data_IF_828952330809
#
_entry.id   IF_828952330809
#
_cell.length_a   1.000
_cell.length_b   1.000
_cell.length_c   1.000
_cell.angle_alpha   90.00
_cell.angle_beta   90.00
_cell.angle_gamma   90.00
#
_symmetry.space_group_name_H-M   'P 1'
#
loop_
_entity.id
_entity.type
_entity.pdbx_description
1 polymer ?
#
# COMPACT_ATOMS: atom_id res chain seq x y z
N UNK A 1 -1.62 -12.27 21.40
CA UNK A 1 -0.47 -12.89 21.18
C UNK A 1 0.07 -10.98 21.09
N UNK A 2 -0.51 -10.53 20.07
CA UNK A 2 0.50 -9.19 20.08
C UNK A 2 0.37 -8.44 21.09
N UNK A 3 -1.07 -8.35 22.02
CA UNK A 3 -1.20 -7.91 23.67
C UNK A 3 -0.06 -8.77 24.95
N UNK A 4 0.24 -9.56 24.73
CA UNK A 4 1.16 -10.26 25.47
C UNK A 4 2.79 -10.08 25.26
N UNK A 5 3.39 -10.13 23.89
CA UNK A 5 4.35 -8.98 23.53
C UNK A 5 4.62 -7.95 24.12
N UNK A 6 3.53 -6.70 23.70
CA UNK A 6 3.24 -5.44 24.75
C UNK A 6 3.93 -5.30 26.11
N UNK A 7 3.12 -6.55 26.62
CA UNK A 7 2.89 -6.73 28.40
C UNK A 7 4.88 -6.98 28.46
N UNK A 8 5.55 -8.38 27.63
CA UNK A 8 6.82 -8.72 27.64
C UNK A 8 7.67 -7.67 27.09
N UNK A 9 7.18 -6.52 26.38
CA UNK A 9 8.44 -5.91 25.77
C UNK A 9 8.31 -4.38 27.21
N UNK A 10 7.14 -4.36 27.89
CA UNK A 10 7.26 -3.53 28.81
C UNK A 10 8.44 -3.98 30.07
N UNK A 11 8.89 -5.00 30.36
CA UNK A 11 9.56 -5.62 31.42
C UNK A 11 11.29 -5.81 30.69
N UNK A 12 11.33 -5.89 29.62
CA UNK A 12 12.91 -6.22 28.91
C UNK A 12 13.31 -4.93 28.63
N UNK A 13 13.76 -4.56 29.44
CA UNK A 13 14.47 -2.89 29.49
C UNK A 13 15.33 -2.42 27.99
N UNK A 14 13.97 -1.38 28.27
CA UNK A 14 14.31 -0.26 27.30
C UNK A 14 15.12 1.23 28.10
N UNK A 15 16.06 0.68 29.09
CA UNK A 15 17.02 1.62 29.79
C UNK A 15 18.08 1.37 28.66
N UNK A 16 17.87 1.80 27.31
CA UNK A 16 18.84 2.31 27.43
C UNK A 16 18.67 3.92 27.42
N UNK A 17 19.02 4.33 28.72
CA UNK A 17 19.17 5.58 29.32
C UNK A 17 20.29 6.23 28.12
N UNK A 18 19.66 7.21 27.69
CA UNK A 18 20.46 8.25 26.49
C UNK A 18 22.13 9.20 27.50
N UNK A 19 22.54 8.36 28.20
CA UNK A 19 23.88 8.97 29.05
C UNK A 19 24.52 9.12 27.99
N UNK A 20 25.14 10.59 27.69
CA UNK A 20 26.16 10.91 27.33
C UNK A 20 26.90 10.55 28.22
N UNK A 21 27.90 9.52 27.85
CA UNK A 21 29.35 9.34 28.34
C UNK A 21 29.63 7.56 28.14
N UNK A 22 29.79 7.34 27.23
CA UNK A 22 30.47 5.72 26.09
C UNK A 22 31.17 5.55 25.04
N UNK A 23 31.47 6.63 24.72
CA UNK A 23 33.23 6.10 24.21
C UNK A 23 32.85 5.57 22.55
N UNK A 24 32.59 6.57 21.52
CA UNK A 24 32.92 5.91 19.78
C UNK A 24 33.55 5.66 19.58
N UNK A 25 34.83 5.57 20.49
CA UNK A 25 36.87 5.07 20.18
C UNK A 25 36.78 3.47 20.53
N UNK A 26 35.71 2.34 21.27
CA UNK A 26 35.60 0.95 21.27
C UNK A 26 35.52 0.64 19.40
N UNK A 27 34.27 1.24 19.31
CA UNK A 27 33.95 -0.03 17.61
C UNK A 27 34.52 0.32 16.28
N UNK A 28 35.71 1.83 16.72
CA UNK A 28 36.61 1.55 15.19
C UNK A 28 38.10 0.91 15.50
N UNK A 29 38.51 0.61 17.27
CA UNK A 29 39.47 -0.45 17.36
C UNK A 29 39.13 -1.87 16.39
N UNK A 30 37.59 -2.23 16.89
CA UNK A 30 37.65 -3.91 16.98
C UNK A 30 37.85 -3.69 15.04
N UNK A 31 36.88 -2.53 14.34
CA UNK A 31 37.26 -3.03 13.18
C UNK A 31 38.69 -2.92 12.59
N UNK A 32 39.62 -2.22 13.12
CA UNK A 32 41.16 -1.88 12.57
C UNK A 32 41.99 -3.16 13.02
N UNK A 33 41.08 -3.89 13.60
CA UNK A 33 41.83 -5.46 13.93
C UNK A 33 41.85 -6.52 13.63
N UNK A 34 40.16 -6.62 12.74
CA UNK A 34 40.12 -7.75 12.20
C UNK A 34 39.24 -8.55 13.11
N UNK A 35 38.66 -8.66 14.40
CA UNK A 35 38.26 -9.02 15.17
C UNK A 35 36.70 -9.05 15.20
N UNK A 36 36.04 -10.08 15.12
CA UNK A 36 34.65 -9.79 14.68
C UNK A 36 33.95 -9.58 16.48
N UNK A 37 33.06 -8.70 17.09
CA UNK A 37 32.28 -8.67 17.91
C UNK A 37 31.57 -9.74 18.41
N UNK A 38 31.08 -10.63 19.55
CA UNK A 38 29.92 -10.99 19.90
C UNK A 38 28.98 -11.30 19.43
N UNK A 39 28.46 -11.94 18.72
CA UNK A 39 26.75 -11.93 17.96
C UNK A 39 26.34 -11.44 18.69
N UNK A 40 25.95 -10.48 18.21
CA UNK A 40 24.43 -9.41 18.46
C UNK A 40 23.15 -9.77 17.93
N UNK A 41 22.25 -10.71 18.31
CA UNK A 41 21.47 -11.42 17.66
C UNK A 41 20.09 -10.78 16.86
N UNK A 42 20.14 -9.20 16.67
CA UNK A 42 19.51 -8.34 16.35
C UNK A 42 20.24 -7.04 15.54
N UNK A 43 21.48 -7.63 14.40
CA UNK A 43 22.18 -6.97 13.63
C UNK A 43 20.67 -6.68 12.68
N UNK A 44 20.82 -5.10 12.36
CA UNK A 44 19.45 -5.07 11.54
C UNK A 44 20.06 -5.03 9.52
N UNK A 45 21.42 -5.63 9.87
CA UNK A 45 21.84 -5.57 8.28
C UNK A 45 20.97 -6.68 7.57
N UNK A 46 20.61 -7.35 8.16
CA UNK A 46 19.15 -8.63 7.50
C UNK A 46 18.41 -8.23 7.14
N UNK A 47 17.51 -7.44 7.17
CA UNK A 47 16.63 -6.21 6.60
C UNK A 47 16.90 -5.53 5.58
N UNK A 48 18.07 -4.57 5.62
CA UNK A 48 18.27 -3.92 4.74
C UNK A 48 18.86 -4.17 3.47
N UNK A 49 18.52 -5.27 2.83
CA UNK A 49 18.65 -5.57 1.75
C UNK A 49 17.48 -5.38 0.39
N UNK A 50 16.38 -4.46 0.96
CA UNK A 50 15.59 -3.65 0.36
C UNK A 50 16.02 -2.28 0.24
N UNK A 51 16.57 -1.91 -0.93
CA UNK A 51 16.51 -0.38 -1.30
C UNK A 51 15.18 0.22 -1.63
N UNK A 52 14.88 0.89 -0.93
CA UNK A 52 13.39 1.50 -1.65
C UNK A 52 13.57 2.11 -2.83
N UNK A 53 12.34 1.93 -3.63
CA UNK A 53 12.27 2.26 -5.22
C UNK A 53 12.72 3.51 -5.47
N UNK A 54 13.62 3.68 -6.28
CA UNK A 54 13.95 5.41 -6.49
C UNK A 54 12.45 5.95 -7.41
N UNK A 55 12.90 7.10 -7.18
CA UNK A 55 11.82 8.26 -7.99
C UNK A 55 11.23 7.65 -9.00
N UNK A 56 12.46 7.35 -10.09
CA UNK A 56 12.19 7.08 -11.43
C UNK A 56 11.52 5.79 -11.50
N UNK A 57 11.04 4.02 -10.20
CA UNK A 57 10.72 3.01 -10.58
C UNK A 57 9.43 3.76 -9.94
N UNK A 58 9.64 4.65 -8.97
CA UNK A 58 8.03 5.05 -8.70
C UNK A 58 6.95 5.72 -9.76
N UNK A 59 8.13 6.83 -10.74
CA UNK A 59 8.04 7.39 -11.64
C UNK A 59 7.23 6.62 -12.85
N UNK A 60 7.64 5.73 -13.25
CA UNK A 60 7.62 4.40 -13.78
C UNK A 60 6.68 3.98 -14.32
N UNK A 61 6.59 3.58 -12.40
CA UNK A 61 4.79 2.39 -11.95
C UNK A 61 3.58 4.14 -11.94
N UNK A 62 3.42 5.10 -11.91
CA UNK A 62 2.62 5.98 -11.81
C UNK A 62 2.53 6.56 -12.89
N UNK A 63 3.76 6.37 -14.03
CA UNK A 63 3.52 7.40 -15.14
C UNK A 63 3.17 6.63 -16.61
N UNK A 64 3.80 4.95 -16.48
CA UNK A 64 3.57 4.29 -17.52
C UNK A 64 1.36 4.64 -17.80
N UNK A 65 1.31 5.39 -18.43
CA UNK A 65 0.47 4.92 -19.86
C UNK A 65 0.84 4.71 -20.81
N UNK A 66 0.23 3.67 -21.31
CA UNK A 66 0.36 3.02 -22.48
C UNK A 66 -0.13 4.47 -23.94
N UNK A 67 1.18 4.86 -24.33
CA UNK A 67 1.11 6.00 -25.89
C UNK A 67 0.36 5.17 -26.71
N UNK A 68 -0.57 4.35 -26.43
CA UNK A 68 -2.15 3.84 -27.44
C UNK A 68 -3.01 5.01 -27.54
N UNK A 69 -2.70 6.26 -27.97
CA UNK A 69 -3.89 7.22 -28.90
C UNK A 69 -3.39 7.85 -29.70
N UNK A 70 -3.09 7.13 -31.03
CA UNK A 70 -3.14 7.43 -32.23
C UNK A 70 -3.85 6.17 -33.10
N UNK A 71 -4.59 5.29 -33.13
CA UNK A 71 -5.00 3.99 -33.93
C UNK A 71 -6.36 3.49 -34.24
N UNK A 72 -7.44 4.60 -33.21
CA UNK A 72 -8.77 3.56 -33.29
C UNK A 72 -10.08 4.65 -33.71
N UNK A 73 -9.82 5.88 -34.22
CA UNK A 73 -10.58 6.83 -34.90
C UNK A 73 -11.09 6.72 -36.57
N UNK A 74 -10.75 5.04 -37.10
CA UNK A 74 -11.40 5.27 -38.41
C UNK A 74 -12.07 3.92 -38.16
N UNK A 75 -13.14 3.52 -38.16
CA UNK A 75 -13.88 2.59 -38.94
C UNK A 75 -15.22 3.06 -39.23
N UNK A 76 -15.71 3.02 -40.59
CA UNK A 76 -16.69 4.10 -40.95
C UNK A 76 -18.02 3.49 -41.01
N UNK A 77 -18.87 4.64 -40.68
CA UNK A 77 -20.14 3.93 -40.09
C UNK A 77 -20.90 3.01 -41.42
N UNK A 78 -21.44 2.00 -40.87
CA UNK A 78 -22.66 1.16 -41.67
C UNK A 78 -23.60 1.74 -41.03
N UNK A 79 -24.51 2.39 -41.72
CA UNK A 79 -26.09 2.02 -41.22
C UNK A 79 -27.11 1.31 -42.11
N UNK A 80 -27.36 0.26 -41.58
CA UNK A 80 -28.07 -0.30 -41.92
C UNK A 80 -29.38 -0.56 -41.05
N UNK A 81 -30.33 0.40 -41.09
CA UNK A 81 -31.76 0.46 -40.41
C UNK A 81 -32.10 -0.39 -40.72
N UNK A 82 -32.31 -1.52 -39.80
CA UNK A 82 -33.39 -2.61 -39.72
C UNK A 82 -34.30 -2.49 -37.78
N UNK A 83 -35.61 -2.64 -37.97
CA UNK A 83 -36.18 -2.67 -37.13
C UNK A 83 -36.08 -3.81 -36.32
N UNK A 84 -35.45 -4.05 -35.27
CA UNK A 84 -35.49 -5.49 -34.32
C UNK A 84 -36.69 -5.49 -34.09
N UNK A 85 -38.10 -7.08 -34.06
CA UNK A 85 -38.85 -7.61 -33.72
C UNK A 85 -38.14 -7.31 -31.80
N UNK A 86 -39.19 -7.01 -31.09
CA UNK A 86 -39.30 -7.30 -29.42
C UNK A 86 -39.32 -8.74 -29.03
N UNK A 87 -37.93 -9.33 -29.09
CA UNK A 87 -37.71 -10.91 -28.60
C UNK A 87 -37.60 -10.56 -27.25
N UNK A 88 -38.12 -11.53 -26.21
CA UNK A 88 -37.61 -11.33 -24.60
C UNK A 88 -36.73 -10.82 -24.15
N UNK A 89 -37.24 -10.38 -22.57
CA UNK A 89 -36.64 -9.67 -21.48
C UNK A 89 -35.33 -11.15 -20.71
N UNK A 90 -34.54 -11.47 -22.19
CA UNK A 90 -33.18 -12.23 -21.07
C UNK A 90 -32.75 -11.35 -20.24
N UNK A 91 -32.40 -11.78 -18.91
CA UNK A 91 -31.67 -11.11 -17.96
C UNK A 91 -30.30 -11.09 -18.36
N UNK A 92 -29.68 -9.63 -18.66
CA UNK A 92 -28.50 -9.77 -19.27
C UNK A 92 -27.31 -10.47 -18.14
N UNK A 93 -26.51 -11.61 -18.73
CA UNK A 93 -25.65 -12.06 -17.52
C UNK A 93 -24.95 -11.06 -16.65
N UNK A 94 -24.90 -11.69 -15.12
CA UNK A 94 -24.30 -10.70 -14.72
C UNK A 94 -22.90 -10.41 -14.60
N UNK A 95 -21.81 -11.04 -15.79
CA UNK A 95 -20.45 -10.95 -15.79
C UNK A 95 -19.74 -11.87 -17.36
N UNK A 96 -19.12 -11.09 -18.34
CA UNK A 96 -18.51 -12.08 -19.42
C UNK A 96 -17.15 -12.66 -19.05
N UNK A 97 -17.44 -13.17 -20.61
CA UNK A 97 -16.13 -13.89 -20.90
C UNK A 97 -14.52 -12.98 -21.26
N UNK A 98 -13.33 -13.65 -21.03
CA UNK A 98 -12.14 -12.88 -21.21
C UNK A 98 -12.68 -12.23 -22.95
N UNK A 99 -13.43 -13.24 -23.58
CA UNK A 99 -12.99 -12.85 -24.98
C UNK A 99 -14.19 -11.57 -25.30
N UNK A 100 -14.66 -11.34 -24.18
CA UNK A 100 -15.95 -10.47 -24.60
C UNK A 100 -15.31 -9.19 -24.21
N UNK A 101 -14.01 -9.03 -23.41
CA UNK A 101 -14.03 -8.13 -22.78
C UNK A 101 -12.74 -7.44 -23.50
N UNK A 102 -12.10 -5.82 -23.43
CA UNK A 102 -11.73 -5.02 -23.98
C UNK A 102 -10.04 -5.65 -23.83
N UNK A 103 -9.03 -5.42 -24.75
CA UNK A 103 -7.69 -5.63 -24.61
C UNK A 103 -6.83 -5.32 -23.06
N UNK A 104 -7.15 -3.83 -22.90
CA UNK A 104 -6.79 -3.30 -21.48
C UNK A 104 -7.58 -3.98 -19.87
N UNK A 105 -8.68 -4.93 -19.98
CA UNK A 105 -8.50 -5.33 -19.38
C UNK A 105 -8.29 -7.01 -18.88
N UNK A 106 -7.72 -7.49 -20.34
CA UNK A 106 -7.44 -8.49 -20.37
C UNK A 106 -6.01 -8.86 -20.25
N UNK A 107 -6.03 -8.60 -18.65
CA UNK A 107 -4.40 -9.05 -17.69
C UNK A 107 -3.71 -10.08 -17.79
N UNK A 108 -4.38 -11.13 -17.29
CA UNK A 108 -4.66 -12.72 -17.21
C UNK A 108 -5.35 -13.67 -17.66
N UNK A 109 -4.32 -14.06 -18.77
CA UNK A 109 -5.54 -15.14 -19.82
C UNK A 109 -5.70 -16.55 -19.26
N UNK A 110 -5.32 -16.76 -17.97
CA UNK A 110 -5.62 -17.96 -16.86
C UNK A 110 -7.36 -17.38 -16.62
N UNK A 111 -7.95 -16.12 -16.34
CA UNK A 111 -9.08 -15.56 -15.89
C UNK A 111 -9.64 -15.70 -17.41
N UNK A 112 -11.25 -16.94 -17.53
CA UNK A 112 -11.32 -17.40 -18.37
C UNK A 112 -12.97 -16.47 -18.66
N UNK A 113 -13.47 -16.35 -17.03
CA UNK A 113 -14.70 -15.75 -17.46
C UNK A 113 -15.18 -15.12 -16.30
N UNK A 114 -16.00 -14.51 -15.18
CA UNK A 114 -16.29 -13.30 -13.94
C UNK A 114 -16.31 -12.06 -14.35
N UNK A 115 -15.56 -11.53 -15.71
CA UNK A 115 -15.62 -10.13 -15.81
C UNK A 115 -16.82 -9.23 -15.20
N UNK A 116 -16.68 -8.34 -14.89
CA UNK A 116 -17.99 -7.64 -14.58
C UNK A 116 -17.78 -6.85 -15.96
N UNK A 117 -19.31 -6.52 -16.60
CA UNK A 117 -19.75 -5.83 -18.01
C UNK A 117 -19.32 -4.20 -17.57
N UNK A 118 -18.82 -3.98 -18.92
CA UNK A 118 -18.40 -2.41 -19.20
C UNK A 118 -19.42 -1.38 -18.62
N UNK A 119 -18.79 -0.11 -18.67
CA UNK A 119 -19.65 1.15 -18.52
C UNK A 119 -20.63 0.80 -17.54
N UNK A 120 -20.38 0.11 -15.79
CA UNK A 120 -21.34 0.36 -14.55
C UNK A 120 -21.72 1.67 -14.79
N UNK A 121 -22.79 1.76 -13.50
CA UNK A 121 -23.24 3.22 -13.18
C UNK A 121 -22.63 2.72 -12.06
N UNK A 122 -22.59 3.83 -10.79
CA UNK A 122 -21.78 3.62 -9.47
C UNK A 122 -22.83 2.60 -8.58
N UNK A 123 -23.69 2.51 -8.87
CA UNK A 123 -24.71 1.41 -8.45
C UNK A 123 -24.90 0.35 -9.20
N UNK A 124 -24.35 -0.21 -9.75
CA UNK A 124 -23.96 -1.17 -10.87
C UNK A 124 -22.91 -1.87 -9.66
N UNK A 125 -21.79 -0.55 -9.64
CA UNK A 125 -20.88 -0.88 -8.89
C UNK A 125 -20.88 -1.60 -7.81
N UNK A 126 -21.06 -0.79 -6.67
CA UNK A 126 -22.00 -1.38 -5.41
C UNK A 126 -22.42 -2.65 -5.51
N UNK A 127 -23.54 -2.35 -6.05
CA UNK A 127 -24.39 -4.07 -6.06
C UNK A 127 -23.31 -5.06 -6.41
N UNK A 128 -22.13 -4.95 -7.45
CA UNK A 128 -21.08 -6.11 -7.60
C UNK A 128 -20.28 -6.82 -6.05
N UNK A 129 -20.81 -5.80 -4.97
CA UNK A 129 -20.10 -6.43 -4.19
C UNK A 129 -21.39 -7.99 -3.49
N UNK A 130 -22.45 -7.41 -4.09
CA UNK A 130 -23.34 -8.87 -3.64
C UNK A 130 -23.67 -9.79 -4.29
N UNK A 131 -22.64 -9.97 -5.53
CA UNK A 131 -22.64 -11.34 -6.12
C UNK A 131 -20.82 -11.79 -6.89
N UNK A 132 -20.50 -12.78 -7.02
CA UNK A 132 -19.24 -12.93 -7.39
C UNK A 132 -18.76 -12.89 -8.77
N UNK A 133 -17.68 -12.43 -8.58
CA UNK A 133 -16.96 -11.57 -10.34
C UNK A 133 -15.12 -11.57 -10.00
N UNK A 134 -14.74 -12.14 -11.06
CA UNK A 134 -13.11 -12.18 -10.57
C UNK A 134 -12.05 -11.29 -10.13
N UNK A 135 -12.72 -9.58 -9.49
CA UNK A 135 -12.16 -9.19 -8.64
C UNK A 135 -12.78 -8.93 -7.26
N UNK A 136 -13.54 -9.97 -6.64
CA UNK A 136 -14.19 -10.05 -5.54
C UNK A 136 -13.14 -10.42 -4.55
N UNK A 137 -12.10 -11.57 -4.49
CA UNK A 137 -11.49 -11.85 -3.36
C UNK A 137 -10.36 -10.17 -2.89
N UNK A 138 -10.41 -9.54 -4.17
CA UNK A 138 -9.20 -8.07 -4.07
C UNK A 138 -9.92 -7.37 -3.85
N UNK A 139 -11.39 -7.13 -4.15
CA UNK A 139 -12.45 -6.08 -3.57
C UNK A 139 -12.53 -6.20 -1.83
N UNK A 140 -12.48 -7.55 -1.39
CA UNK A 140 -13.32 -8.05 -0.16
C UNK A 140 -11.79 -7.92 0.90
N UNK A 141 -10.38 -8.66 0.18
CA UNK A 141 -9.47 -8.41 1.29
C UNK A 141 -8.90 -6.90 1.76
N UNK A 142 -9.11 -6.30 0.38
CA UNK A 142 -8.49 -4.74 0.61
C UNK A 142 -9.91 -3.85 1.63
N UNK A 143 -11.62 -4.37 1.45
CA UNK A 143 -12.49 -3.55 2.19
C UNK A 143 -12.48 -4.18 3.62
N UNK A 144 -12.40 -4.97 3.60
CA UNK A 144 -12.38 -5.82 5.16
C UNK A 144 -11.21 -4.76 6.10
N UNK A 145 -10.16 -5.31 5.16
CA UNK A 145 -8.79 -4.46 5.76
C UNK A 145 -9.27 -3.10 6.09
N UNK A 146 -9.66 -2.35 5.42
CA UNK A 146 -9.98 -0.57 4.93
C UNK A 146 -10.89 -0.99 6.46
N UNK A 147 -12.03 -1.66 6.78
CA UNK A 147 -12.97 -1.28 7.77
C UNK A 147 -12.57 -1.86 9.04
N UNK A 148 -11.63 -2.69 9.25
CA UNK A 148 -11.38 -3.54 10.31
C UNK A 148 -9.82 -2.76 11.19
N UNK A 149 -9.13 -2.08 10.00
CA UNK A 149 -7.87 -1.27 10.94
C UNK A 149 -8.04 -0.45 11.69
N UNK A 150 -8.84 0.47 11.66
CA UNK A 150 -9.36 1.68 11.76
C UNK A 150 -10.14 1.38 13.46
N UNK A 151 -11.01 0.92 13.33
CA UNK A 151 -11.30 -0.23 14.61
C UNK A 151 -10.11 -1.06 15.57
N UNK A 152 -9.35 -1.40 14.85
CA UNK A 152 -8.55 -1.89 15.50
C UNK A 152 -7.13 -0.87 15.99
N UNK A 153 -7.45 -0.30 15.70
CA UNK A 153 -5.95 0.80 16.32
C UNK A 153 -6.87 1.92 17.25
N UNK A 154 -8.44 2.03 17.06
CA UNK A 154 -8.76 3.12 17.85
C UNK A 154 -8.58 1.87 19.70
N UNK A 155 -9.37 0.87 19.08
CA UNK A 155 -8.62 0.15 20.34
C UNK A 155 -7.55 0.00 21.07
N UNK A 156 -6.57 -0.30 20.09
CA UNK A 156 -4.92 -0.04 20.63
C UNK A 156 -4.45 1.21 21.63
N UNK A 157 -4.92 1.79 20.35
CA UNK A 157 -4.79 3.75 21.39
C UNK A 157 -5.59 3.79 22.58
N UNK A 158 -6.79 3.66 22.71
CA UNK A 158 -7.93 3.59 23.74
C UNK A 158 -6.64 2.51 25.14
N UNK A 159 -6.34 1.47 24.64
CA UNK A 159 -5.54 0.85 25.53
C UNK A 159 -4.11 1.34 26.19
N UNK A 160 -3.61 2.28 25.21
CA UNK A 160 -2.00 2.56 25.41
C UNK A 160 -2.04 3.73 26.23
N UNK A 161 -3.26 4.45 25.99
CA UNK A 161 -3.69 5.41 26.51
C UNK A 161 -4.35 5.00 28.21
N UNK A 162 -4.39 4.07 28.21
CA UNK A 162 -4.74 3.65 30.27
C UNK A 162 -3.67 3.53 30.92
N UNK A 163 -3.96 3.57 32.12
CA UNK A 163 -2.93 4.29 33.29
C UNK A 163 -1.69 2.94 33.47
N UNK A 164 -1.69 1.73 32.93
CA UNK A 164 -0.99 0.43 32.53
C UNK A 164 0.19 0.87 31.55
N UNK A 165 0.36 1.71 31.00
CA UNK A 165 1.39 2.23 30.41
C UNK A 165 1.92 3.48 30.99
N UNK A 166 3.04 3.48 31.43
CA UNK A 166 4.21 4.49 32.26
C UNK A 166 4.74 4.98 30.95
N UNK A 167 5.19 6.51 30.39
CA UNK A 167 5.92 7.02 29.80
C UNK A 167 5.54 6.89 27.92
N UNK A 168 4.00 7.10 27.78
CA UNK A 168 3.87 7.58 26.19
C UNK A 168 3.75 8.63 26.27
N UNK A 169 4.92 9.26 24.93
CA UNK A 169 4.67 10.46 24.31
C UNK A 169 4.05 10.59 23.47
N UNK A 170 3.53 11.92 23.10
CA UNK A 170 3.05 12.90 21.93
C UNK A 170 3.42 12.31 20.90
N UNK A 171 4.75 12.10 20.74
CA UNK A 171 5.42 11.58 19.88
C UNK A 171 5.22 9.91 19.18
N UNK A 172 4.88 9.35 20.36
CA UNK A 172 4.55 7.79 19.74
C UNK A 172 3.05 7.82 18.95
N UNK A 173 2.10 8.57 19.50
CA UNK A 173 1.14 8.86 18.72
C UNK A 173 0.89 9.65 17.75
N UNK A 174 1.51 10.18 17.16
CA UNK A 174 1.74 10.99 15.90
C UNK A 174 2.19 9.90 14.83
N UNK A 175 3.75 9.08 15.77
CA UNK A 175 4.48 7.99 14.66
C UNK A 175 3.17 7.01 14.54
N UNK A 176 2.59 6.39 15.49
CA UNK A 176 1.75 5.50 15.16
C UNK A 176 0.56 5.55 14.05
N UNK A 177 0.08 6.97 14.23
CA UNK A 177 -1.21 7.81 13.19
C UNK A 177 -0.48 7.55 11.68
N UNK A 178 0.62 8.14 11.54
CA UNK A 178 1.45 7.75 10.25
C UNK A 178 1.61 6.35 10.15
N UNK A 179 1.59 5.60 10.65
CA UNK A 179 1.67 4.16 10.33
C UNK A 179 0.61 3.80 9.63
N UNK A 180 -0.25 3.96 10.84
CA UNK A 180 -1.79 3.07 10.11
C UNK A 180 -2.32 4.31 9.54
N UNK A 181 -2.54 5.42 9.42
CA UNK A 181 -3.50 6.09 8.10
C UNK A 181 -2.85 6.23 7.00
N UNK A 182 -1.20 5.28 7.10
CA UNK A 182 -0.55 5.63 5.77
C UNK A 182 -1.31 3.79 4.77
N UNK A 183 -1.62 3.04 5.80
CA UNK A 183 -1.65 1.85 5.86
C UNK A 183 -2.89 1.63 5.16
N UNK A 184 -4.40 2.26 6.40
CA UNK A 184 -5.25 2.68 5.84
C UNK A 184 -5.38 3.13 4.45
N UNK A 185 -4.88 4.18 4.11
CA UNK A 185 -5.06 5.16 2.85
C UNK A 185 -4.78 4.00 1.45
N UNK A 186 -3.46 3.06 1.77
CA UNK A 186 -3.18 2.03 0.83
C UNK A 186 -4.79 0.86 0.48
N UNK A 187 -5.10 0.84 1.87
CA UNK A 187 -6.25 -0.56 1.83
C UNK A 187 -7.34 0.61 0.67
N UNK A 188 -8.11 1.77 1.14
CA UNK A 188 -8.80 2.48 0.72
C UNK A 188 -8.86 2.44 -0.71
N UNK A 189 -7.90 2.67 -1.19
CA UNK A 189 -7.09 3.01 -2.48
C UNK A 189 -7.34 1.73 -3.16
N UNK A 190 -7.05 0.81 -2.95
CA UNK A 190 -7.02 -0.63 -3.47
C UNK A 190 -8.60 -1.17 -3.79
N UNK A 191 -9.20 -0.90 -2.42
CA UNK A 191 -10.74 -1.61 -2.69
C UNK A 191 -11.60 -0.39 -3.53
N UNK A 192 -10.88 0.32 -3.41
CA UNK A 192 -11.93 1.59 -4.46
C UNK A 192 -11.38 0.90 -6.51
N UNK A 193 -10.10 0.74 -6.09
CA UNK A 193 -9.87 0.93 -7.51
C UNK A 193 -10.45 -0.52 -8.16
N UNK A 194 -10.09 -1.67 -7.41
CA UNK A 194 -10.82 -3.31 -7.61
C UNK A 194 -12.35 -2.97 -7.49
N UNK A 195 -13.17 -2.44 -7.08
CA UNK A 195 -14.62 -1.98 -6.95
C UNK A 195 -15.21 -1.30 -8.42
N UNK A 196 -14.39 -0.51 -8.35
CA UNK A 196 -14.39 0.47 -9.74
C UNK A 196 -14.29 0.12 -11.01
N UNK A 197 -13.48 -1.14 -10.90
CA UNK A 197 -12.84 -1.86 -12.83
C UNK A 197 -13.20 -2.30 -13.36
N UNK A 198 -15.42 -1.66 -13.54
CA UNK A 198 -15.43 -2.04 -14.63
C UNK A 198 -16.48 -0.74 -15.50
N UNK A 199 -15.63 0.71 -14.92
CA UNK A 199 -16.37 1.86 -15.19
C UNK A 199 -15.29 2.21 -16.97
N UNK A 200 -15.23 3.30 -17.55
CA UNK A 200 -14.61 3.62 -18.84
C UNK A 200 -13.11 3.69 -18.13
N UNK A 201 -12.03 3.45 -19.21
CA UNK A 201 -11.02 3.15 -18.86
C UNK A 201 -10.12 4.25 -18.45
N UNK A 202 -10.39 5.73 -18.99
CA UNK A 202 -10.10 6.75 -18.21
C UNK A 202 -9.83 6.49 -17.13
N UNK A 203 -11.08 6.10 -16.20
CA UNK A 203 -11.62 6.12 -14.69
C UNK A 203 -10.61 5.06 -14.11
N UNK A 204 -10.35 3.73 -14.64
CA UNK A 204 -9.91 2.55 -13.87
C UNK A 204 -8.43 3.13 -13.76
N UNK A 205 -7.97 4.15 -15.04
CA UNK A 205 -6.34 3.59 -15.20
C UNK A 205 -6.34 5.15 -13.91
N UNK A 206 -7.30 6.32 -13.69
CA UNK A 206 -6.66 6.96 -12.83
C UNK A 206 -6.95 6.32 -11.19
N UNK A 207 -7.91 4.96 -11.22
CA UNK A 207 -7.45 5.03 -9.64
C UNK A 207 -6.85 3.65 -9.67
N UNK A 208 -6.25 2.89 -10.78
CA UNK A 208 -5.33 2.04 -10.65
C UNK A 208 -3.97 3.17 -10.55
N UNK A 209 -3.53 4.43 -10.61
CA UNK A 209 -2.33 5.32 -10.13
C UNK A 209 -2.89 5.49 -8.51
N UNK A 210 -3.95 5.19 -8.29
CA UNK A 210 -3.99 5.88 -6.68
C UNK A 210 -4.18 4.40 -6.09
N UNK A 211 -4.03 3.58 -6.51
CA UNK A 211 -3.81 2.21 -5.67
C UNK A 211 -2.28 1.59 -5.40
N UNK A 212 -1.45 2.15 -6.63
CA UNK A 212 -0.20 2.35 -7.33
C UNK A 212 0.20 3.29 -6.01
N UNK A 213 -0.11 4.61 -5.88
CA UNK A 213 0.50 5.77 -5.34
C UNK A 213 0.21 4.98 -3.40
N UNK A 214 -0.92 4.65 -3.29
CA UNK A 214 -1.24 4.02 -1.64
C UNK A 214 0.03 2.93 -1.41
N UNK A 215 0.02 1.93 -2.60
CA UNK A 215 2.02 1.02 -1.45
C UNK A 215 2.41 2.10 -1.59
N UNK A 216 3.10 3.28 -2.21
CA UNK A 216 4.25 4.35 -2.05
C UNK A 216 4.08 4.90 -0.92
N UNK A 217 2.85 5.77 -0.37
CA UNK A 217 1.99 5.97 0.15
C UNK A 217 2.77 5.50 1.85
N UNK A 218 2.00 4.38 2.10
CA UNK A 218 1.73 2.84 3.26
C UNK A 218 3.43 2.72 3.38
N UNK A 219 4.06 2.28 2.10
CA UNK A 219 5.68 2.41 2.33
C UNK A 219 6.53 3.25 3.21
N UNK A 220 6.26 4.54 2.42
CA UNK A 220 6.92 5.64 3.12
C UNK A 220 6.33 6.01 5.03
N UNK A 221 4.99 5.76 5.43
CA UNK A 221 4.75 5.88 6.14
C UNK A 221 4.94 4.58 7.20
N UNK A 222 5.15 3.71 6.77
CA UNK A 222 6.28 2.48 7.11
C UNK A 222 7.68 3.27 8.42
N UNK A 223 8.22 3.54 7.26
CA UNK A 223 10.12 4.15 7.20
C UNK A 223 9.98 5.52 8.45
N UNK A 224 8.92 6.37 8.27
CA UNK A 224 9.11 7.16 9.28
C UNK A 224 9.13 7.20 10.59
N UNK A 225 8.11 6.23 10.98
CA UNK A 225 8.17 5.70 11.95
C UNK A 225 8.92 4.40 12.75
N UNK A 226 9.67 3.80 11.71
CA UNK A 226 10.80 2.54 12.43
C UNK A 226 12.14 3.49 12.48
N UNK A 227 12.45 4.65 11.52
CA UNK A 227 13.56 5.41 11.61
C UNK A 227 13.64 5.85 12.63
N UNK A 228 11.94 6.88 13.61
CA UNK A 228 12.13 7.33 14.79
C UNK A 228 12.60 6.40 15.49
N UNK A 229 12.14 5.13 15.96
CA UNK A 229 12.45 3.94 16.84
C UNK A 229 13.88 3.60 16.75
N UNK A 230 14.02 3.47 15.56
CA UNK A 230 15.75 2.73 15.43
C UNK A 230 16.48 3.43 15.68
N UNK A 231 16.73 4.95 15.66
CA UNK A 231 17.52 5.77 15.94
C UNK A 231 17.06 6.51 17.05
N UNK A 232 16.73 6.02 17.65
CA UNK A 232 16.21 7.31 18.88
C UNK A 232 17.08 7.70 20.00
N UNK A 233 18.25 7.29 19.69
CA UNK A 233 20.04 8.14 20.32
C UNK A 233 20.17 8.59 19.62
N UNK A 234 20.38 8.35 17.87
CA UNK A 234 21.28 9.13 17.33
C UNK A 234 20.77 10.02 15.96
N UNK A 235 20.19 11.35 16.54
CA UNK A 235 19.24 12.44 16.20
C UNK A 235 20.05 12.80 14.80
N UNK A 236 21.37 12.57 14.14
CA UNK A 236 22.14 13.27 13.35
C UNK A 236 21.33 12.06 12.28
N UNK A 237 21.32 10.73 12.14
CA UNK A 237 21.40 9.73 11.75
C UNK A 237 19.81 9.49 11.39
N UNK A 238 19.10 9.79 12.24
CA UNK A 238 17.07 9.99 11.86
C UNK A 238 17.14 11.04 11.36
N UNK A 239 17.65 12.15 11.34
CA UNK A 239 17.33 13.23 10.40
C UNK A 239 17.97 13.02 8.57
N UNK A 240 18.86 12.21 8.66
CA UNK A 240 19.65 11.70 7.69
C UNK A 240 18.79 10.64 6.67
N UNK A 241 18.28 9.83 7.19
CA UNK A 241 17.59 8.76 6.84
C UNK A 241 16.13 8.53 6.32
N UNK A 242 15.43 10.21 7.59
CA UNK A 242 14.09 10.65 7.17
C UNK A 242 13.88 11.68 5.76
N UNK A 243 15.21 12.27 5.64
CA UNK A 243 15.42 13.19 4.61
C UNK A 243 15.67 12.56 2.98
N UNK A 244 16.24 10.77 2.80
CA UNK A 244 16.60 10.10 1.98
C UNK A 244 14.74 9.45 1.86
N UNK A 245 14.35 9.15 2.75
CA UNK A 245 13.03 8.50 2.26
C UNK A 245 11.79 9.39 1.82
N UNK A 246 12.20 10.55 2.79
CA UNK A 246 10.59 11.99 2.17
C UNK A 246 11.24 12.45 1.09
N UNK A 247 12.69 12.65 0.45
CA UNK A 247 13.31 13.29 -0.52
C UNK A 247 13.93 12.43 -1.72
N UNK A 248 13.43 11.40 -2.28
CA UNK A 248 14.80 10.47 -2.87
C UNK A 248 15.38 11.39 -3.92
N UNK A 249 16.26 11.22 -3.65
CA UNK A 249 16.96 12.44 -4.46
C UNK A 249 16.56 12.64 -5.94
N UNK A 250 16.17 13.75 -6.77
CA UNK A 250 16.08 13.48 -7.94
C UNK A 250 17.87 13.17 -8.66
N UNK A 251 17.43 12.20 -9.53
CA UNK A 251 18.91 12.34 -10.47
C UNK A 251 19.15 13.16 -11.05
N UNK A 252 19.65 14.35 -11.19
CA UNK A 252 20.29 15.27 -12.09
C UNK A 252 20.55 14.52 -13.13
N UNK A 253 20.25 14.26 -14.52
CA UNK A 253 20.73 13.50 -16.00
C UNK A 253 20.23 15.42 -16.46
#
# INVERSE_FOLDING_TARGET
MVLRTLKKTSQFNLEKECTGDSEPQVEFTYWRNGIEPPFCPYSPWSMLKLSPPTWEQLREVIMTGPEIIQQRQAQPGVRNGAKQPMANLSLAPRTVTWNDNPEWRRNNKHILTGYRPLKADYLQVIKSLIFLHNETCNTYTHLIGAVLLPLLVTTILRTIYGPQYINVTRTDFFMFSIFFCSADTCLIFSAVYHLIGSHPHKVEQSWHRMDLLGIVIATVGTFIPGICYIFNCEAILQKIHWNIVCHPGHPRL
#
